data_IF_444952112914
#
_entry.id   IF_444952112914
#
_cell.length_a   1.000
_cell.length_b   1.000
_cell.length_c   1.000
_cell.angle_alpha   90.00
_cell.angle_beta   90.00
_cell.angle_gamma   90.00
#
_symmetry.space_group_name_H-M   'P 1'
#
loop_
_entity.id
_entity.type
_entity.pdbx_description
1 polymer ?
#
# COMPACT_ATOMS: atom_id res chain seq x y z
N UNK A 1 -8.24 -2.72 -11.69
CA UNK A 1 -7.57 -2.97 -10.29
C UNK A 1 -9.05 -2.86 -9.22
N UNK A 2 -9.00 -4.70 -8.85
CA UNK A 2 -10.29 -4.84 -8.13
C UNK A 2 -10.09 -4.98 -6.73
N UNK A 3 -11.68 -5.61 -6.05
CA UNK A 3 -11.56 -5.79 -4.95
C UNK A 3 -11.77 -4.67 -4.01
N UNK A 4 -10.43 -4.41 -3.08
CA UNK A 4 -10.76 -3.32 -2.03
C UNK A 4 -10.20 -2.14 -2.51
N UNK A 5 -8.99 -2.34 -3.45
CA UNK A 5 -8.27 -1.18 -4.36
C UNK A 5 -9.17 -0.03 -5.22
N UNK A 6 -10.23 -1.28 -5.76
CA UNK A 6 -10.63 -0.88 -7.28
C UNK A 6 -12.10 0.23 -6.25
N UNK A 7 -12.65 -0.18 -5.07
CA UNK A 7 -13.94 0.16 -5.29
C UNK A 7 -14.17 1.42 -4.56
N UNK A 8 -15.79 1.99 -4.85
CA UNK A 8 -15.44 3.42 -4.50
C UNK A 8 -16.31 2.87 -2.75
N UNK A 9 -15.49 3.81 -2.37
CA UNK A 9 -15.94 3.78 -0.74
C UNK A 9 -16.87 4.82 -0.11
N UNK A 10 -17.55 4.27 0.71
CA UNK A 10 -18.23 5.06 1.04
C UNK A 10 -18.89 4.92 2.67
N UNK A 11 -17.31 4.20 3.40
CA UNK A 11 -16.92 4.23 4.66
C UNK A 11 -15.68 4.04 4.83
N UNK A 12 -14.95 5.17 6.08
CA UNK A 12 -13.74 5.20 6.32
C UNK A 12 -12.75 3.47 6.27
N UNK A 13 -11.73 2.90 5.76
CA UNK A 13 -10.75 2.07 5.76
C UNK A 13 -9.51 2.08 6.41
N UNK A 14 -9.72 0.93 7.39
CA UNK A 14 -8.95 1.30 8.63
C UNK A 14 -7.68 -0.36 8.43
N UNK A 15 -6.26 -0.05 8.07
CA UNK A 15 -5.64 -1.52 7.78
C UNK A 15 -5.29 -1.65 9.13
N UNK A 16 -4.93 -2.45 9.28
CA UNK A 16 -4.33 -3.38 10.84
C UNK A 16 -3.37 -4.12 10.13
N UNK A 17 -2.40 -3.46 10.57
CA UNK A 17 -0.68 -4.70 9.85
C UNK A 17 -0.12 -4.85 10.91
N UNK A 18 0.23 -6.45 11.07
CA UNK A 18 0.53 -7.12 11.88
C UNK A 18 1.72 -7.85 11.02
N UNK A 19 2.93 -7.69 11.22
CA UNK A 19 4.38 -8.23 10.37
C UNK A 19 4.36 -7.59 9.07
N UNK A 20 4.42 -8.18 7.84
CA UNK A 20 4.96 -8.13 6.66
C UNK A 20 3.72 -7.77 5.98
N UNK A 21 3.63 -6.85 4.90
CA UNK A 21 2.33 -5.92 4.29
C UNK A 21 3.37 -5.87 2.99
N UNK A 22 3.49 -6.90 2.07
CA UNK A 22 4.41 -6.67 1.03
C UNK A 22 3.93 -6.68 -0.65
N UNK A 23 4.09 -5.83 -1.69
CA UNK A 23 3.33 -5.99 -2.64
C UNK A 23 1.93 -6.02 -2.38
N UNK A 24 0.78 -6.41 -3.60
CA UNK A 24 -0.38 -6.24 -3.24
C UNK A 24 -1.12 -5.97 -1.78
N UNK A 25 -0.34 -6.62 -0.57
CA UNK A 25 -0.76 -6.42 0.20
C UNK A 25 -0.41 -4.89 0.81
N UNK A 26 0.87 -4.47 0.89
CA UNK A 26 1.58 -2.77 0.58
C UNK A 26 0.44 -1.75 -0.21
N UNK A 27 -0.22 -2.14 -1.06
CA UNK A 27 -1.34 -1.36 -2.42
C UNK A 27 -2.77 -1.63 -1.54
N UNK A 28 -2.82 -2.39 -1.18
CA UNK A 28 -4.30 -2.48 -0.21
C UNK A 28 -4.10 -1.35 0.76
N UNK A 29 -2.67 -1.78 1.71
CA UNK A 29 -2.74 -0.68 2.18
C UNK A 29 -2.53 1.21 2.57
N UNK A 30 -1.70 1.07 0.92
CA UNK A 30 -1.95 2.64 0.41
C UNK A 30 -3.49 2.93 0.17
N UNK A 31 -4.47 1.74 0.41
CA UNK A 31 -5.99 2.41 -0.43
C UNK A 31 -6.43 2.50 0.70
N UNK A 32 -6.15 2.56 1.81
CA UNK A 32 -7.17 2.59 3.10
C UNK A 32 -6.61 4.23 3.42
N UNK A 33 -7.87 4.18 4.36
CA UNK A 33 -8.06 5.88 4.92
C UNK A 33 -6.81 5.93 6.09
N UNK A 34 -6.57 4.98 7.11
CA UNK A 34 -5.99 5.09 8.01
C UNK A 34 -4.89 3.51 8.12
N UNK A 35 -3.86 3.53 8.91
CA UNK A 35 -3.00 2.33 8.94
C UNK A 35 -2.58 2.48 10.68
N UNK A 36 -2.58 1.02 11.30
CA UNK A 36 -2.66 0.66 12.25
C UNK A 36 -1.74 -0.36 12.24
N UNK A 37 0.25 -0.06 12.52
CA UNK A 37 0.81 -1.23 12.94
C UNK A 37 1.56 -1.26 13.67
N UNK A 38 1.49 -2.89 13.78
CA UNK A 38 2.38 -3.13 14.83
C UNK A 38 3.84 -2.61 14.56
N UNK A 39 4.51 -2.76 15.95
CA UNK A 39 5.95 -2.69 15.68
C UNK A 39 6.70 -3.83 15.00
N UNK A 40 6.04 -4.50 14.70
CA UNK A 40 6.72 -5.84 13.74
C UNK A 40 6.43 -5.45 12.46
N UNK A 41 5.61 -4.69 12.31
CA UNK A 41 5.33 -4.43 10.86
C UNK A 41 6.23 -3.57 9.34
N UNK A 42 6.21 -4.35 8.66
CA UNK A 42 7.00 -4.34 7.61
C UNK A 42 6.42 -3.78 6.20
N UNK A 43 6.69 -2.72 5.45
CA UNK A 43 5.82 -2.00 3.96
C UNK A 43 7.09 -2.28 3.10
N UNK A 44 6.67 -2.34 1.67
CA UNK A 44 7.43 -2.43 0.72
C UNK A 44 7.04 -2.79 -0.68
N UNK A 45 7.76 -2.53 -1.55
CA UNK A 45 6.87 -3.37 -3.25
C UNK A 45 8.30 -3.85 -3.58
N UNK A 46 8.94 -5.32 -3.16
CA UNK A 46 10.12 -5.90 -3.34
C UNK A 46 9.47 -6.43 -4.90
N UNK A 47 8.53 -6.76 -5.62
CA UNK A 47 8.33 -7.03 -6.61
C UNK A 47 9.44 -5.73 -7.84
N UNK A 48 9.54 -4.74 -7.34
CA UNK A 48 10.21 -4.07 -8.06
C UNK A 48 11.65 -4.18 -8.63
N UNK A 49 12.34 -4.65 -7.53
CA UNK A 49 13.60 -5.35 -7.51
C UNK A 49 13.91 -6.81 -8.69
N UNK A 50 12.13 -6.98 -8.95
CA UNK A 50 12.27 -8.30 -9.85
C UNK A 50 11.85 -7.25 -11.41
N UNK A 51 12.34 -6.49 -11.95
CA UNK A 51 11.06 -5.83 -12.67
C UNK A 51 9.92 -5.70 -12.79
N UNK A 52 9.15 -5.92 -12.22
CA UNK A 52 7.67 -5.95 -11.92
C UNK A 52 7.12 -4.49 -11.31
N UNK A 53 6.07 -4.47 -12.46
CA UNK A 53 5.45 -2.87 -11.92
C UNK A 53 4.05 -3.57 -11.06
N UNK A 54 3.33 -2.20 -9.63
CA UNK A 54 3.00 -2.23 -8.64
C UNK A 54 1.73 -2.11 -9.64
N UNK A 55 0.65 -2.91 -9.97
CA UNK A 55 -0.55 -2.43 -11.00
C UNK A 55 -1.58 -2.26 -10.33
N UNK A 56 -1.45 -2.64 -9.22
CA UNK A 56 -3.03 -2.40 -7.96
C UNK A 56 -2.92 -0.94 -7.63
N UNK A 57 -2.33 0.07 -8.19
CA UNK A 57 -2.42 1.14 -8.04
C UNK A 57 -1.06 2.27 -7.06
N UNK A 58 0.04 1.73 -6.46
CA UNK A 58 1.05 1.71 -5.69
C UNK A 58 1.49 3.20 -6.46
N UNK A 59 1.64 3.09 -7.92
CA UNK A 59 2.49 4.24 -8.35
C UNK A 59 1.62 5.56 -8.51
N UNK A 60 0.20 5.17 -8.10
CA UNK A 60 -0.69 6.41 -8.28
C UNK A 60 -0.72 6.84 -6.67
N UNK A 61 -0.96 6.31 -5.38
CA UNK A 61 -1.17 6.38 -5.08
C UNK A 61 0.13 6.81 -3.67
N UNK A 62 1.24 6.44 -4.09
CA UNK A 62 2.72 6.19 -2.88
C UNK A 62 3.16 8.15 -2.77
N UNK A 63 3.02 8.24 -4.08
CA UNK A 63 3.33 10.07 -3.78
C UNK A 63 2.40 10.46 -2.57
N UNK A 64 1.30 10.27 -2.46
CA UNK A 64 0.42 10.98 -1.96
C UNK A 64 0.01 10.32 -0.80
N UNK A 65 0.71 9.06 -0.29
CA UNK A 65 0.48 8.87 1.15
C UNK A 65 1.76 8.31 1.75
N UNK A 66 3.07 8.26 1.08
CA UNK A 66 4.21 8.32 1.27
C UNK A 66 4.69 9.45 1.37
N UNK A 67 6.17 10.28 2.63
CA UNK A 67 6.69 10.92 2.06
C UNK A 67 7.77 10.99 0.59
N UNK A 68 7.72 12.13 -0.21
CA UNK A 68 8.30 12.01 -1.54
C UNK A 68 9.63 11.24 -1.66
N UNK A 69 10.70 11.25 -0.99
CA UNK A 69 11.64 10.75 -0.74
C UNK A 69 11.67 8.77 -0.85
N UNK A 70 10.57 8.38 0.13
CA UNK A 70 10.36 7.44 0.19
C UNK A 70 9.71 6.58 -0.54
N UNK A 71 8.71 7.51 -1.24
CA UNK A 71 7.69 6.91 -2.65
C UNK A 71 8.53 6.71 -3.86
N UNK A 72 10.02 7.57 -3.92
CA UNK A 72 10.71 7.37 -5.02
C UNK A 72 11.86 6.12 -5.16
N UNK A 73 11.92 5.89 -3.50
CA UNK A 73 12.87 4.22 -3.41
C UNK A 73 12.46 3.04 -3.80
#
# INVERSE_FOLDING_TARGET
IYGVVGRTRTKPLIAAVEGVAFGGGFEVVMACDMVVAAKNARFGLPEVKRGLIPSSGAIFRASRVLPLNVAKQ
#
